data_IF_027585615110
#
_entry.id   IF_027585615110
#
_cell.length_a   1.000
_cell.length_b   1.000
_cell.length_c   1.000
_cell.angle_alpha   90.00
_cell.angle_beta   90.00
_cell.angle_gamma   90.00
#
_symmetry.space_group_name_H-M   'P 1'
#
loop_
_entity.id
_entity.type
_entity.pdbx_description
1 polymer ?
#
# COMPACT_ATOMS: atom_id res chain seq x y z
N UNK A 1 29.67 31.88 27.44
CA UNK A 1 29.50 31.79 26.09
C UNK A 1 28.55 30.68 26.06
N UNK A 2 27.46 31.16 25.63
CA UNK A 2 25.74 30.30 25.27
C UNK A 2 26.49 30.08 23.91
N UNK A 3 26.57 28.40 23.51
CA UNK A 3 26.18 27.45 23.03
C UNK A 3 24.60 26.93 22.80
N UNK A 4 23.93 27.71 22.32
CA UNK A 4 22.44 27.25 21.89
C UNK A 4 22.91 26.32 20.50
N UNK A 5 22.51 25.09 20.15
CA UNK A 5 22.77 24.73 18.92
C UNK A 5 20.96 24.25 18.82
N UNK A 6 20.67 24.40 17.58
CA UNK A 6 19.31 24.55 17.15
C UNK A 6 18.96 23.61 16.72
N UNK A 7 17.25 23.61 17.23
CA UNK A 7 16.09 23.15 16.81
C UNK A 7 15.96 22.29 15.49
N UNK A 8 15.64 21.18 15.32
CA UNK A 8 15.21 20.53 14.01
C UNK A 8 13.90 21.25 13.42
N UNK A 9 14.32 21.89 11.99
CA UNK A 9 12.74 21.96 11.22
C UNK A 9 12.13 20.80 11.18
N UNK A 10 10.63 20.58 11.84
CA UNK A 10 9.84 19.95 11.49
C UNK A 10 8.95 20.61 10.69
N UNK A 11 8.96 20.29 9.16
CA UNK A 11 7.89 20.82 8.50
C UNK A 11 6.57 20.30 8.61
N UNK A 12 6.05 21.04 9.58
CA UNK A 12 4.34 20.63 9.92
C UNK A 12 3.82 21.17 8.21
N UNK A 13 3.50 20.40 7.46
CA UNK A 13 2.28 21.04 6.60
C UNK A 13 1.01 21.30 6.98
N UNK A 14 0.66 22.11 7.34
CA UNK A 14 -0.35 23.07 7.15
C UNK A 14 -1.61 22.96 6.62
N UNK A 15 -2.14 21.98 6.54
CA UNK A 15 -3.30 21.43 5.50
C UNK A 15 -4.29 22.56 6.27
N UNK A 16 -4.70 23.88 5.53
CA UNK A 16 -5.62 24.32 6.13
C UNK A 16 -6.90 23.63 5.99
N UNK A 17 -7.63 24.03 7.17
CA UNK A 17 -8.95 23.51 7.75
C UNK A 17 -9.89 23.75 6.96
N UNK A 18 -10.97 22.95 5.86
CA UNK A 18 -12.31 23.13 5.81
C UNK A 18 -13.05 21.83 6.22
N UNK A 19 -13.86 22.31 7.59
CA UNK A 19 -14.92 21.41 7.74
C UNK A 19 -14.85 19.74 8.14
N UNK A 20 -14.88 20.16 9.54
CA UNK A 20 -14.93 18.80 10.19
C UNK A 20 -16.11 18.29 10.24
N UNK A 21 -16.20 17.54 9.25
CA UNK A 21 -17.21 16.61 9.53
C UNK A 21 -16.47 15.30 9.53
N UNK A 22 -16.47 14.70 10.62
CA UNK A 22 -15.28 13.22 11.04
C UNK A 22 -15.93 12.53 9.65
N UNK A 23 -14.66 11.96 9.37
CA UNK A 23 -14.78 11.03 8.27
C UNK A 23 -15.11 9.12 8.85
N UNK A 24 -16.34 9.10 8.46
CA UNK A 24 -16.81 7.80 9.42
C UNK A 24 -16.89 7.00 8.03
N UNK A 25 -16.04 5.70 8.11
CA UNK A 25 -16.02 4.77 7.15
C UNK A 25 -16.78 3.24 7.75
N UNK A 26 -17.33 3.20 7.07
CA UNK A 26 -18.66 1.95 7.55
C UNK A 26 -18.27 1.24 6.32
N UNK A 27 -17.81 -0.44 7.17
CA UNK A 27 -17.88 -1.46 6.28
C UNK A 27 -18.29 -2.82 6.74
N UNK A 28 -18.66 -3.91 6.28
CA UNK A 28 -19.00 -4.76 6.24
C UNK A 28 -17.78 -5.85 6.05
N UNK A 29 -17.60 -7.05 7.13
CA UNK A 29 -16.34 -7.97 6.48
C UNK A 29 -17.20 -8.80 5.84
N UNK A 30 -16.35 -9.25 4.52
CA UNK A 30 -16.83 -10.33 3.39
C UNK A 30 -16.08 -11.37 3.96
N UNK A 31 -14.78 -11.57 4.08
CA UNK A 31 -13.51 -12.30 4.76
C UNK A 31 -12.40 -12.04 5.48
N UNK A 32 -11.06 -12.82 5.47
CA UNK A 32 -10.10 -12.81 6.16
C UNK A 32 -9.56 -11.14 5.92
N UNK A 33 -9.38 -10.67 4.95
CA UNK A 33 -8.77 -9.63 4.36
C UNK A 33 -9.72 -8.61 3.69
N UNK A 34 -10.64 -8.75 3.37
CA UNK A 34 -12.15 -8.04 2.73
C UNK A 34 -13.11 -7.41 3.19
N UNK A 35 -13.22 -6.14 2.79
CA UNK A 35 -13.97 -5.43 3.71
C UNK A 35 -15.18 -4.51 2.44
N UNK A 36 -16.47 -4.38 2.65
CA UNK A 36 -17.03 -3.74 1.52
C UNK A 36 -17.38 -2.95 2.49
N UNK A 37 -17.85 -1.19 1.79
CA UNK A 37 -18.06 -0.40 1.89
C UNK A 37 -19.51 -0.27 2.37
N UNK A 38 -20.57 0.17 3.42
CA UNK A 38 -21.63 0.24 3.32
C UNK A 38 -22.14 1.71 3.03
N UNK A 39 -23.12 2.04 2.22
CA UNK A 39 -23.62 2.90 1.39
C UNK A 39 -22.78 4.08 1.04
N UNK A 40 -22.20 3.59 0.10
CA UNK A 40 -21.12 4.50 -0.81
C UNK A 40 -21.71 5.71 -1.33
N UNK A 41 -21.93 7.09 -0.37
CA UNK A 41 -22.01 7.90 -0.99
C UNK A 41 -21.04 8.34 -2.98
N UNK A 42 -21.85 8.40 -3.81
CA UNK A 42 -20.59 8.60 -4.98
C UNK A 42 -19.55 9.47 -4.79
N UNK A 43 -19.58 10.62 -4.43
CA UNK A 43 -18.08 11.64 -4.04
C UNK A 43 -17.35 10.41 -3.15
N UNK A 44 -17.84 9.72 -1.97
CA UNK A 44 -17.24 9.42 -1.39
C UNK A 44 -15.88 8.20 -1.91
N UNK A 45 -16.71 7.28 -2.58
CA UNK A 45 -16.05 6.50 -3.47
C UNK A 45 -14.83 7.08 -4.69
N UNK A 46 -15.59 8.16 -5.19
CA UNK A 46 -14.30 8.59 -5.87
C UNK A 46 -13.05 9.43 -5.29
N UNK A 47 -13.11 9.68 -4.07
CA UNK A 47 -12.16 10.32 -3.37
C UNK A 47 -11.28 8.92 -3.25
N UNK A 48 -12.03 7.96 -2.83
CA UNK A 48 -11.12 6.95 -2.50
C UNK A 48 -9.98 6.03 -3.69
N UNK A 49 -10.82 6.05 -4.76
CA UNK A 49 -10.52 5.52 -6.35
C UNK A 49 -9.73 7.01 -6.02
N UNK A 50 -9.80 8.18 -6.49
CA UNK A 50 -8.37 9.18 -7.09
C UNK A 50 -7.17 8.94 -5.66
N UNK A 51 -7.53 8.66 -4.66
CA UNK A 51 -6.61 8.07 -3.66
C UNK A 51 -5.59 6.86 -3.91
N UNK A 52 -6.36 6.05 -5.16
CA UNK A 52 -5.98 4.57 -5.32
C UNK A 52 -5.86 3.76 -3.98
N UNK A 53 -6.96 4.01 -3.11
CA UNK A 53 -7.47 2.99 -2.02
C UNK A 53 -8.44 2.38 -2.17
N UNK A 54 -8.72 0.70 -2.25
CA UNK A 54 -9.67 0.42 -2.47
C UNK A 54 -9.83 -0.54 -3.97
N UNK A 55 -10.78 -1.18 -4.39
CA UNK A 55 -10.98 -1.19 -5.36
C UNK A 55 -12.79 -2.12 -5.43
N UNK A 56 -12.57 -1.35 -7.10
CA UNK A 56 -14.53 -2.05 -7.29
C UNK A 56 -14.76 -3.15 -7.94
N UNK A 57 -15.71 -3.56 -7.57
CA UNK A 57 -15.50 -5.76 -7.37
C UNK A 57 -17.26 -5.32 -7.54
N UNK A 58 -17.67 -5.63 -8.96
CA UNK A 58 -19.39 -5.08 -9.24
C UNK A 58 -19.80 -4.17 -9.29
N UNK A 59 -20.68 -4.01 -7.75
CA UNK A 59 -21.44 -3.09 -7.04
C UNK A 59 -20.96 -2.57 -5.96
N UNK A 60 -19.76 -3.59 -5.72
CA UNK A 60 -19.04 -3.48 -4.06
C UNK A 60 -18.19 -2.69 -4.33
N UNK A 61 -17.58 -1.84 -3.52
CA UNK A 61 -16.03 -1.63 -3.08
C UNK A 61 -15.70 -1.93 -1.90
N UNK A 62 -14.34 -2.61 -2.60
CA UNK A 62 -13.54 -3.59 -1.60
C UNK A 62 -12.49 -2.86 -1.21
N UNK A 63 -12.11 -2.59 0.57
CA UNK A 63 -11.00 -2.61 0.91
C UNK A 63 -10.50 -3.73 1.76
N UNK A 64 -8.98 -3.80 1.74
CA UNK A 64 -8.17 -4.39 2.61
C UNK A 64 -7.93 -4.12 3.93
N UNK A 65 -7.40 -4.77 4.78
CA UNK A 65 -6.91 -4.59 6.22
C UNK A 65 -6.28 -3.91 6.01
N UNK A 66 -5.02 -3.76 5.03
CA UNK A 66 -3.81 -2.83 5.17
C UNK A 66 -4.23 -1.74 4.97
N UNK A 67 -5.25 -1.40 4.01
CA UNK A 67 -5.91 -0.51 3.55
C UNK A 67 -6.81 0.69 4.68
N UNK A 68 -7.52 -0.25 5.75
CA UNK A 68 -8.07 0.42 6.77
C UNK A 68 -7.36 0.68 7.84
N UNK A 69 -6.45 0.36 7.85
CA UNK A 69 -5.58 0.60 8.84
C UNK A 69 -4.86 2.17 8.57
N UNK A 70 -4.36 2.23 7.21
CA UNK A 70 -4.02 3.58 6.44
C UNK A 70 -4.82 4.34 6.82
N UNK A 71 -5.99 4.52 6.49
CA UNK A 71 -7.12 5.03 6.60
C UNK A 71 -7.09 5.57 8.21
N UNK A 72 -7.17 5.02 9.10
CA UNK A 72 -7.48 4.66 10.66
C UNK A 72 -6.28 5.71 11.03
N UNK A 73 -4.94 5.67 10.51
CA UNK A 73 -3.88 6.22 10.70
C UNK A 73 -4.14 7.45 10.08
N UNK A 74 -4.85 7.89 9.37
CA UNK A 74 -5.37 9.30 8.81
C UNK A 74 -6.17 9.80 9.00
N UNK A 75 -7.33 10.60 9.09
CA UNK A 75 -8.45 11.44 9.47
C UNK A 75 -9.62 10.50 9.75
N UNK A 76 -9.54 9.21 8.99
CA UNK A 76 -10.90 8.47 9.36
C UNK A 76 -11.44 7.62 10.78
N UNK A 77 -12.80 7.82 10.57
CA UNK A 77 -13.10 6.96 12.07
C UNK A 77 -13.62 5.70 11.10
N UNK A 78 -13.41 4.10 11.64
CA UNK A 78 -13.80 2.86 10.59
C UNK A 78 -14.81 2.20 11.52
N UNK A 79 -15.50 2.06 10.88
CA UNK A 79 -17.00 0.98 11.71
C UNK A 79 -17.00 -0.44 10.79
N UNK A 80 -16.99 -1.38 11.90
CA UNK A 80 -16.96 -2.86 10.86
C UNK A 80 -17.84 -3.58 11.47
N UNK A 81 -19.07 -3.84 10.61
CA UNK A 81 -19.77 -4.70 11.37
C UNK A 81 -20.77 -4.15 12.57
N UNK A 82 -20.70 -2.65 11.86
CA UNK A 82 -21.50 -2.05 13.35
C UNK A 82 -20.83 -1.37 14.44
N UNK A 83 -19.28 -1.82 14.59
CA UNK A 83 -18.37 -1.87 15.66
C UNK A 83 -17.46 -0.62 15.24
N UNK A 84 -17.23 0.13 16.07
CA UNK A 84 -15.95 1.19 15.75
C UNK A 84 -14.59 0.05 16.03
N UNK A 85 -13.79 0.65 15.34
CA UNK A 85 -12.26 -0.14 15.62
C UNK A 85 -10.95 0.87 15.67
N UNK A 86 -10.27 0.51 16.05
CA UNK A 86 -8.91 1.50 16.29
C UNK A 86 -7.47 0.63 15.71
N UNK A 87 -6.54 1.14 15.54
CA UNK A 87 -5.49 0.61 14.80
C UNK A 87 -4.92 -0.59 15.35
N UNK A 88 -4.95 -0.72 16.73
CA UNK A 88 -4.60 -1.42 17.83
C UNK A 88 -5.11 -3.46 17.33
N UNK A 89 -6.43 -2.67 17.26
CA UNK A 89 -7.56 -4.11 16.94
C UNK A 89 -7.39 -4.98 15.34
N UNK A 90 -7.55 -3.58 14.41
CA UNK A 90 -7.08 -4.18 13.22
C UNK A 90 -5.37 -5.22 13.04
N UNK A 91 -4.49 -3.91 13.27
CA UNK A 91 -2.97 -4.97 13.49
C UNK A 91 -2.76 -5.86 13.88
N UNK A 92 -3.04 -6.50 14.69
CA UNK A 92 -3.57 -8.07 15.30
C UNK A 92 -3.84 -8.80 14.64
N UNK A 93 -4.68 -8.84 13.21
CA UNK A 93 -4.90 -9.28 12.18
C UNK A 93 -4.53 -9.45 11.45
N UNK A 94 -3.27 -8.63 10.92
CA UNK A 94 -2.27 -8.68 10.04
C UNK A 94 -1.73 -9.94 9.82
N UNK A 95 -1.72 -11.03 9.02
CA UNK A 95 -0.99 -12.34 8.62
C UNK A 95 0.31 -11.67 8.28
N UNK A 96 0.58 -10.68 7.34
CA UNK A 96 2.34 -10.29 7.04
C UNK A 96 2.14 -8.65 7.50
N UNK A 97 2.96 -8.62 8.51
CA UNK A 97 3.11 -7.14 9.16
C UNK A 97 4.54 -6.55 8.26
N UNK A 98 5.27 -7.19 7.35
CA UNK A 98 6.07 -6.61 6.67
C UNK A 98 5.04 -5.95 5.63
N UNK A 99 4.16 -6.60 4.79
CA UNK A 99 3.26 -5.61 3.84
C UNK A 99 2.64 -3.90 4.25
N UNK A 100 2.55 -3.91 6.08
CA UNK A 100 2.22 -2.95 6.20
C UNK A 100 3.23 -1.92 5.92
N UNK A 101 4.28 -2.12 6.56
CA UNK A 101 5.43 -1.07 6.25
C UNK A 101 5.82 -0.68 4.82
N UNK A 102 5.59 -1.81 4.41
CA UNK A 102 6.11 -1.38 2.86
C UNK A 102 5.01 -0.30 2.42
N UNK A 103 3.88 -0.90 2.81
CA UNK A 103 2.72 0.06 1.91
C UNK A 103 2.70 1.47 2.87
N UNK A 104 3.23 1.96 3.77
CA UNK A 104 3.00 3.00 4.65
C UNK A 104 4.52 4.02 4.00
N UNK A 105 5.10 2.88 3.97
CA UNK A 105 6.53 3.67 2.92
C UNK A 105 6.57 4.65 1.66
N UNK A 106 5.66 3.59 0.68
CA UNK A 106 5.11 3.96 -0.51
C UNK A 106 4.42 5.28 -0.43
N UNK A 107 3.18 5.20 0.44
CA UNK A 107 2.39 6.01 0.61
C UNK A 107 3.01 7.34 1.01
N UNK A 108 3.45 7.25 2.11
CA UNK A 108 4.32 8.56 2.67
C UNK A 108 5.57 9.00 1.25
N UNK A 109 5.83 8.47 0.71
CA UNK A 109 6.86 8.91 -0.89
C UNK A 109 5.96 9.51 -1.76
N UNK A 110 4.34 8.54 -1.68
CA UNK A 110 3.62 9.51 -2.82
C UNK A 110 3.48 8.70 -3.66
N UNK A 111 3.93 7.25 -3.62
CA UNK A 111 3.40 6.41 -5.04
C UNK A 111 1.73 6.40 -4.47
N UNK A 112 1.22 5.36 -5.33
CA UNK A 112 -0.02 5.10 -5.57
C UNK A 112 0.27 3.26 -5.40
N UNK A 113 -0.36 3.00 -4.41
CA UNK A 113 0.05 1.40 -4.11
C UNK A 113 -1.27 0.54 -3.84
N UNK A 114 -1.40 -0.51 -4.12
CA UNK A 114 -2.37 -1.32 -4.14
C UNK A 114 -2.23 -2.88 -3.60
N UNK A 115 -2.46 -3.25 -2.56
CA UNK A 115 -2.09 -4.60 -2.35
C UNK A 115 -3.08 -5.92 -3.39
N UNK A 116 -1.98 -6.95 -3.44
CA UNK A 116 -2.53 -7.80 -4.09
C UNK A 116 -2.74 -9.25 -3.04
N UNK A 117 -4.27 -9.82 -3.41
CA UNK A 117 -4.58 -10.72 -2.71
C UNK A 117 -3.97 -11.88 -3.29
N UNK A 118 -3.59 -13.12 -2.66
CA UNK A 118 -3.01 -14.51 -3.53
C UNK A 118 -2.25 -14.06 -4.77
N UNK A 119 -1.53 -13.25 -5.29
CA UNK A 119 -0.89 -13.23 -6.46
C UNK A 119 0.89 -13.37 -6.08
N UNK A 120 1.19 -13.63 -7.49
CA UNK A 120 2.93 -13.87 -7.55
C UNK A 120 3.50 -12.88 -6.91
N UNK A 121 2.74 -11.41 -6.78
CA UNK A 121 3.48 -10.45 -6.14
C UNK A 121 2.37 -9.63 -4.83
N UNK A 122 3.02 -9.18 -4.13
CA UNK A 122 2.09 -8.77 -2.78
C UNK A 122 1.73 -7.28 -3.37
N UNK A 123 2.36 -6.02 -4.48
CA UNK A 123 1.49 -4.67 -4.28
C UNK A 123 1.85 -4.75 -5.78
N UNK A 124 0.80 -3.63 -6.26
CA UNK A 124 0.66 -3.04 -7.43
C UNK A 124 1.02 -1.36 -6.79
N UNK A 125 2.52 -0.87 -8.18
CA UNK A 125 2.52 0.22 -7.91
C UNK A 125 2.56 0.86 -8.79
N UNK A 126 2.02 2.97 -8.63
CA UNK A 126 1.94 3.35 -9.93
C UNK A 126 3.47 4.77 -9.46
N UNK A 127 3.41 5.13 -10.63
CA UNK A 127 4.55 6.53 -10.90
C UNK A 127 3.55 7.31 -9.92
N UNK A 128 4.39 8.25 -9.41
CA UNK A 128 3.74 9.47 -8.76
C UNK A 128 2.95 10.88 -9.87
N UNK A 129 2.05 11.03 -8.97
CA UNK A 129 0.67 11.21 -9.79
C UNK A 129 -0.11 10.66 -10.90
N UNK A 130 0.28 9.59 -11.05
CA UNK A 130 -0.38 8.41 -12.20
C UNK A 130 -1.29 7.74 -11.34
N UNK A 131 -2.65 7.40 -11.37
CA UNK A 131 -3.66 7.01 -10.93
C UNK A 131 -4.03 6.00 -11.14
N UNK A 132 -4.21 4.71 -10.48
CA UNK A 132 -4.97 3.54 -10.80
C UNK A 132 -5.96 3.37 -11.95
N UNK A 133 -6.32 4.65 -11.80
CA UNK A 133 -7.75 4.82 -12.84
C UNK A 133 -7.46 4.68 -14.27
N UNK A 134 -6.53 5.79 -14.39
CA UNK A 134 -5.96 5.91 -16.20
C UNK A 134 -5.18 5.21 -16.72
N UNK A 135 -4.01 4.77 -15.55
CA UNK A 135 -2.77 3.70 -15.92
C UNK A 135 -2.82 2.41 -15.47
N UNK A 136 -1.58 2.18 -16.11
CA UNK A 136 -1.49 0.80 -15.95
C UNK A 136 -0.25 0.92 -14.66
N UNK A 137 -0.12 -0.39 -13.91
CA UNK A 137 0.89 0.03 -12.55
C UNK A 137 2.36 -0.27 -13.26
N UNK A 138 3.43 0.58 -13.09
CA UNK A 138 4.82 1.07 -13.27
C UNK A 138 5.56 -0.27 -12.70
N UNK A 139 5.25 -0.46 -11.62
CA UNK A 139 5.87 -1.47 -10.70
C UNK A 139 5.10 -2.73 -10.04
N UNK A 140 6.20 -3.76 -9.98
CA UNK A 140 5.00 -4.92 -8.75
C UNK A 140 5.77 -4.83 -8.09
N UNK A 141 5.72 -4.53 -7.09
CA UNK A 141 6.37 -5.18 -5.41
C UNK A 141 6.29 -7.10 -5.11
N UNK A 142 7.11 -7.93 -4.85
CA UNK A 142 7.46 -9.03 -4.00
C UNK A 142 8.14 -8.50 -2.59
N UNK A 143 7.89 -8.43 -1.87
CA UNK A 143 8.22 -8.36 -0.08
C UNK A 143 9.00 -9.34 -0.12
N UNK A 144 10.49 -9.39 0.64
CA UNK A 144 11.54 -10.23 0.45
C UNK A 144 11.83 -10.12 2.20
N UNK A 145 11.67 -11.07 2.79
CA UNK A 145 11.58 -11.02 4.42
C UNK A 145 13.19 -11.77 4.69
N UNK A 146 13.99 -10.44 5.25
CA UNK A 146 15.06 -10.74 5.98
C UNK A 146 14.83 -12.53 6.72
N UNK A 147 16.17 -13.42 6.47
CA UNK A 147 15.82 -14.69 7.13
C UNK A 147 15.11 -15.50 6.43
N UNK A 148 14.02 -15.18 5.41
CA UNK A 148 13.43 -16.17 4.73
C UNK A 148 14.02 -16.61 3.30
N UNK A 149 14.16 -17.57 3.14
CA UNK A 149 14.31 -18.50 1.74
C UNK A 149 13.34 -18.33 1.00
N UNK A 150 13.58 -17.62 -0.48
CA UNK A 150 13.04 -17.85 -1.25
C UNK A 150 13.83 -18.60 -2.48
N UNK A 151 12.81 -19.87 -3.41
CA UNK A 151 13.35 -20.48 -4.21
C UNK A 151 13.72 -19.58 -5.38
N UNK A 152 14.80 -19.59 -6.01
CA UNK A 152 15.41 -18.69 -7.01
C UNK A 152 14.30 -18.72 -8.56
N UNK A 153 13.62 -20.08 -8.47
CA UNK A 153 12.39 -20.19 -9.53
C UNK A 153 11.43 -19.74 -9.67
N UNK A 154 10.58 -19.93 -7.96
CA UNK A 154 9.46 -18.79 -7.73
C UNK A 154 9.93 -17.19 -7.73
N UNK A 155 11.27 -16.61 -7.67
CA UNK A 155 11.67 -15.70 -8.07
C UNK A 155 11.51 -15.22 -9.48
N UNK A 156 12.52 -16.09 -10.07
CA UNK A 156 12.55 -16.09 -12.06
C UNK A 156 10.71 -15.99 -11.93
N UNK A 157 9.63 -16.95 -11.95
CA UNK A 157 8.39 -17.25 -12.13
C UNK A 157 7.79 -15.41 -11.84
N UNK A 158 7.79 -14.89 -11.03
CA UNK A 158 7.55 -13.56 -10.40
C UNK A 158 8.13 -12.35 -11.79
N UNK A 159 9.32 -12.86 -12.13
CA UNK A 159 9.93 -11.61 -12.60
C UNK A 159 9.45 -11.62 -13.87
N UNK A 160 9.19 -13.09 -14.72
CA UNK A 160 8.41 -13.21 -15.40
C UNK A 160 7.55 -12.99 -15.81
N UNK A 161 6.49 -12.87 -14.62
CA UNK A 161 5.23 -12.30 -14.61
C UNK A 161 5.04 -10.96 -14.61
N UNK A 162 6.20 -10.18 -13.88
CA UNK A 162 6.11 -8.65 -14.20
C UNK A 162 6.13 -7.98 -15.70
N UNK A 163 7.05 -9.02 -15.78
CA UNK A 163 7.90 -8.05 -17.69
C UNK A 163 6.83 -8.61 -18.42
N UNK A 164 5.74 -9.73 -18.54
CA UNK A 164 4.90 -9.75 -19.58
C UNK A 164 3.84 -9.09 -19.20
N UNK A 165 3.59 -8.53 -18.28
CA UNK A 165 2.29 -7.08 -17.72
C UNK A 165 2.78 -5.71 -17.89
N UNK A 166 4.15 -5.73 -18.58
CA UNK A 166 4.64 -4.51 -18.70
C UNK A 166 5.01 -4.06 -17.72
N UNK A 167 5.02 -4.11 -16.77
CA UNK A 167 5.75 -4.14 -14.97
C UNK A 167 6.98 -4.25 -14.45
N UNK A 168 7.89 -3.62 -13.98
CA UNK A 168 9.48 -3.46 -13.46
C UNK A 168 9.11 -4.45 -12.19
N UNK A 169 9.89 -5.86 -12.17
CA UNK A 169 9.90 -6.32 -10.61
C UNK A 169 10.70 -5.65 -9.81
N UNK A 170 10.17 -4.95 -8.50
CA UNK A 170 10.82 -4.25 -7.13
C UNK A 170 10.75 -5.48 -6.62
N UNK A 171 12.10 -6.19 -5.87
CA UNK A 171 12.22 -7.05 -4.10
C UNK A 171 12.32 -5.81 -3.84
N UNK A 172 11.63 -5.78 -2.35
CA UNK A 172 11.68 -5.05 -1.36
C UNK A 172 11.59 -5.84 0.06
N UNK A 173 12.60 -6.05 -0.33
CA UNK A 173 13.90 -6.84 1.30
C UNK A 173 13.24 -5.73 2.44
N UNK A 174 12.49 -6.48 3.39
CA UNK A 174 12.32 -6.06 4.90
C UNK A 174 13.01 -6.78 5.93
N UNK A 175 14.03 -6.03 6.44
CA UNK A 175 14.67 -6.25 7.79
C UNK A 175 13.54 -6.78 8.97
N UNK A 176 14.40 -7.08 9.99
CA UNK A 176 13.64 -7.58 11.08
C UNK A 176 12.93 -6.69 12.04
N UNK A 177 14.29 -4.99 11.83
CA UNK A 177 14.22 -3.85 12.36
C UNK A 177 13.26 -3.34 11.14
N UNK A 178 12.68 -3.46 10.75
CA UNK A 178 11.97 -2.51 9.55
C UNK A 178 12.00 -1.62 8.77
N UNK A 179 14.08 -1.80 8.56
CA UNK A 179 14.39 -1.07 7.55
C UNK A 179 13.88 -1.77 5.87
N UNK A 180 13.72 -0.92 5.29
CA UNK A 180 13.76 -1.03 4.00
C UNK A 180 14.52 -1.07 2.98
N UNK A 181 14.90 -2.05 1.84
CA UNK A 181 15.49 -1.70 0.76
C UNK A 181 14.76 -2.43 -0.46
N UNK A 182 14.88 -1.47 -1.54
CA UNK A 182 14.34 -2.23 -3.00
C UNK A 182 15.25 -2.01 -4.27
N UNK A 183 15.13 -3.48 -4.42
CA UNK A 183 16.32 -3.85 -6.01
C UNK A 183 15.42 -3.96 -6.69
N UNK A 184 15.51 -2.93 -7.82
CA UNK A 184 14.44 -4.00 -9.22
C UNK A 184 15.44 -4.98 -9.43
N UNK A 185 14.80 -6.12 -10.52
CA UNK A 185 15.08 -7.19 -10.97
C UNK A 185 14.19 -6.91 -12.27
N UNK A 186 15.40 -7.63 -13.27
CA UNK A 186 15.10 -7.43 -14.90
C UNK A 186 15.47 -8.08 -15.25
N UNK A 187 15.09 -8.69 -16.87
CA UNK A 187 16.17 -10.11 -17.50
C UNK A 187 17.10 -9.04 -18.34
N UNK A 188 18.33 -9.41 -18.34
CA UNK A 188 19.42 -9.04 -19.07
C UNK A 188 19.96 -9.72 -20.05
N UNK A 189 20.20 -9.29 -21.30
CA UNK A 189 20.83 -10.71 -22.67
C UNK A 189 22.43 -9.57 -22.58
N UNK A 190 22.98 -10.80 -21.96
CA UNK A 190 24.30 -10.02 -22.52
C UNK A 190 24.77 -10.20 -23.77
N UNK A 191 24.92 -9.15 -24.54
CA UNK A 191 25.68 -8.49 -25.75
C UNK A 191 27.02 -9.10 -25.99
N UNK A 192 28.05 -10.58 -26.58
CA UNK A 192 29.64 -10.74 -26.81
C UNK A 192 30.09 -9.60 -27.53
N UNK A 193 30.78 -9.08 -27.29
CA UNK A 193 31.43 -8.29 -27.50
C UNK A 193 32.83 -8.50 -28.46
N UNK A 194 32.50 -8.08 -29.97
CA UNK A 194 33.17 -8.47 -30.84
C UNK A 194 35.23 -8.38 -30.66
#
# INVERSE_FOLDING_TARGET
>A
MSGGCGFLNIYIITITNMGSEERVLEVVREGDDEYSLVKPGPNYVKSLEERGIGERRGALYVLRTIELIYLLMSEYRVVIDGREVNVNELVKHINNPYALTVYLDMRKRGYFIRPVANGPVDFLVWDKGKSPIDSSPRYMIKIVTEGLEIQIMKLLNVLKYSESMGAQLVLALVSSEGVITYYKAFTFKPVRGD
#
